data_IF_555514287300
#
_entry.id   IF_555514287300
#
_cell.length_a   1.000
_cell.length_b   1.000
_cell.length_c   1.000
_cell.angle_alpha   90.00
_cell.angle_beta   90.00
_cell.angle_gamma   90.00
#
_symmetry.space_group_name_H-M   'P 1'
#
loop_
_entity.id
_entity.type
_entity.pdbx_description
1 polymer ?
#
# COMPACT_ATOMS: atom_id res chain seq x y z
N UNK A 1 36.38 -40.88 -22.62
CA UNK A 1 34.81 -40.98 -23.05
C UNK A 1 33.80 -39.71 -22.05
N UNK A 2 33.56 -38.87 -23.20
CA UNK A 2 33.29 -37.40 -22.53
C UNK A 2 32.06 -37.31 -21.96
N UNK A 3 31.51 -37.26 -20.51
CA UNK A 3 30.25 -36.37 -20.65
C UNK A 3 30.20 -34.81 -20.79
N UNK A 4 29.13 -34.99 -22.04
CA UNK A 4 28.41 -33.69 -22.24
C UNK A 4 27.56 -33.38 -21.16
N UNK A 5 27.95 -32.09 -20.73
CA UNK A 5 27.52 -31.54 -19.70
C UNK A 5 25.67 -30.71 -20.57
N UNK A 6 24.81 -31.52 -20.68
CA UNK A 6 23.66 -31.09 -20.90
C UNK A 6 23.13 -28.91 -20.41
N UNK A 7 23.65 -28.49 -20.93
CA UNK A 7 23.18 -26.99 -20.33
C UNK A 7 21.56 -26.94 -20.38
N UNK A 8 20.83 -27.16 -19.55
CA UNK A 8 19.33 -27.23 -19.18
C UNK A 8 19.55 -25.94 -19.61
N UNK A 9 19.00 -25.39 -20.71
CA UNK A 9 17.96 -24.10 -21.32
C UNK A 9 16.84 -24.07 -20.68
N UNK A 10 16.74 -23.69 -19.34
CA UNK A 10 15.23 -23.28 -18.95
C UNK A 10 14.99 -21.60 -19.51
N UNK A 11 14.17 -21.99 -20.20
CA UNK A 11 13.85 -20.42 -21.07
C UNK A 11 13.27 -19.89 -20.34
N UNK A 12 13.19 -17.91 -20.22
CA UNK A 12 12.46 -17.06 -19.46
C UNK A 12 11.25 -17.70 -19.21
N UNK A 13 10.64 -17.90 -20.84
CA UNK A 13 9.25 -17.87 -20.75
C UNK A 13 8.66 -19.61 -20.07
N UNK A 14 9.55 -20.85 -20.01
CA UNK A 14 9.31 -21.88 -19.34
C UNK A 14 8.98 -21.94 -17.57
N UNK A 15 9.91 -20.88 -17.49
CA UNK A 15 10.01 -20.37 -16.22
C UNK A 15 8.68 -19.54 -15.23
N UNK A 16 7.92 -19.01 -16.52
CA UNK A 16 7.01 -17.97 -16.43
C UNK A 16 5.79 -18.94 -16.25
N UNK A 17 5.87 -20.37 -17.33
CA UNK A 17 4.88 -21.10 -17.47
C UNK A 17 4.23 -22.19 -16.68
N UNK A 18 5.65 -22.29 -15.91
CA UNK A 18 6.24 -23.24 -14.61
C UNK A 18 5.65 -22.56 -12.92
N UNK A 19 5.19 -21.20 -13.06
CA UNK A 19 5.16 -20.45 -12.11
C UNK A 19 6.62 -20.39 -11.16
N UNK A 20 7.70 -20.45 -11.82
CA UNK A 20 9.04 -20.36 -11.22
C UNK A 20 9.64 -19.40 -11.14
N UNK A 21 9.25 -17.99 -11.61
CA UNK A 21 8.94 -16.89 -11.79
C UNK A 21 9.65 -16.47 -10.56
N UNK A 22 11.20 -16.06 -10.39
CA UNK A 22 12.17 -15.93 -9.45
C UNK A 22 11.74 -14.52 -8.85
N UNK A 23 10.71 -13.52 -9.13
CA UNK A 23 10.53 -12.32 -8.69
C UNK A 23 8.77 -12.00 -8.43
N UNK A 24 8.01 -13.45 -8.49
CA UNK A 24 6.66 -13.17 -7.74
C UNK A 24 6.48 -14.24 -6.65
N UNK A 25 7.02 -13.60 -5.44
CA UNK A 25 6.16 -14.02 -4.23
C UNK A 25 5.78 -13.17 -3.17
N UNK A 26 4.43 -12.27 -3.93
CA UNK A 26 3.92 -11.92 -2.91
C UNK A 26 3.61 -12.33 -1.51
N UNK A 27 4.33 -11.89 -0.60
CA UNK A 27 4.14 -13.12 0.82
C UNK A 27 2.83 -12.66 1.26
N UNK A 28 1.13 -12.30 0.56
CA UNK A 28 0.06 -12.86 1.20
C UNK A 28 -0.73 -12.34 -0.52
N UNK A 29 -1.72 -13.23 -0.30
CA UNK A 29 -2.78 -12.53 -1.29
C UNK A 29 -3.38 -11.37 -1.09
N UNK A 30 -3.65 -10.77 -2.31
CA UNK A 30 -4.43 -9.04 -1.75
C UNK A 30 -5.97 -9.24 -2.42
N UNK A 31 -7.07 -8.85 -1.66
CA UNK A 31 -8.02 -8.61 -1.82
C UNK A 31 -8.45 -7.04 -2.81
N UNK A 32 -8.84 -7.19 -3.63
CA UNK A 32 -9.31 -5.51 -4.03
C UNK A 32 -10.67 -5.30 -3.68
N UNK A 33 -10.33 -3.97 -3.34
CA UNK A 33 -10.91 -3.17 -2.57
C UNK A 33 -12.02 -2.39 -3.11
N UNK A 34 -11.39 -1.33 -3.84
CA UNK A 34 -11.65 -0.31 -4.35
C UNK A 34 -12.69 0.98 -3.29
N UNK A 35 -12.25 1.22 -2.61
CA UNK A 35 -12.86 1.91 -1.29
C UNK A 35 -11.39 3.50 -1.23
N UNK A 36 -12.12 4.36 -1.29
CA UNK A 36 -11.82 5.59 -1.27
C UNK A 36 -11.77 5.89 0.09
N UNK A 37 -10.73 6.84 0.49
CA UNK A 37 -10.34 7.33 2.09
C UNK A 37 -9.81 8.31 1.75
N UNK A 38 -9.77 9.44 3.10
CA UNK A 38 -8.99 10.06 3.06
C UNK A 38 -7.59 10.16 3.75
N UNK A 39 -6.30 9.90 3.69
CA UNK A 39 -5.12 10.23 3.72
C UNK A 39 -5.45 10.89 4.49
N UNK A 40 -4.76 11.74 5.70
CA UNK A 40 -4.41 12.07 6.62
C UNK A 40 -3.00 12.05 7.25
N UNK A 41 -1.82 12.95 6.49
CA UNK A 41 -0.52 12.99 7.12
C UNK A 41 -0.06 14.05 8.12
N UNK A 42 0.35 13.28 9.16
CA UNK A 42 1.04 14.52 10.43
C UNK A 42 2.76 14.26 10.42
N UNK A 43 3.10 15.75 9.88
CA UNK A 43 3.99 16.15 9.60
C UNK A 43 4.14 17.55 10.49
N UNK A 44 5.65 18.82 9.85
CA UNK A 44 5.29 20.27 9.83
C UNK A 44 3.61 21.11 9.94
N UNK A 45 3.41 20.21 8.95
CA UNK A 45 2.04 20.74 8.50
C UNK A 45 0.87 19.44 8.74
N UNK A 46 -0.18 19.89 9.03
CA UNK A 46 -1.42 18.98 8.83
C UNK A 46 -1.95 18.84 6.76
N UNK A 47 -2.02 18.02 6.65
CA UNK A 47 -2.45 17.20 4.99
C UNK A 47 -3.37 16.58 4.80
N UNK A 48 -4.40 16.89 4.02
CA UNK A 48 -5.71 15.63 3.99
C UNK A 48 -5.50 15.52 2.02
N UNK A 49 -5.33 14.28 2.09
CA UNK A 49 -5.60 13.90 0.66
C UNK A 49 -6.22 12.95 0.39
N UNK A 50 -7.48 13.01 -0.84
CA UNK A 50 -8.25 12.08 -1.17
C UNK A 50 -7.17 11.00 -1.81
N UNK A 51 -7.80 9.45 -1.56
CA UNK A 51 -7.10 8.29 -2.36
C UNK A 51 -8.40 7.19 -2.40
N UNK A 52 -7.78 6.36 -3.42
CA UNK A 52 -9.01 5.60 -4.13
C UNK A 52 -7.80 4.35 -3.65
N UNK A 53 -8.37 3.49 -2.45
CA UNK A 53 -7.56 2.44 -2.21
C UNK A 53 -7.89 1.14 -2.84
N UNK A 54 -6.84 0.53 -3.51
CA UNK A 54 -7.13 -0.63 -4.83
C UNK A 54 -7.02 -1.71 -3.96
N UNK A 55 -5.95 -2.34 -3.10
CA UNK A 55 -5.89 -3.07 -2.39
C UNK A 55 -4.93 -3.17 -0.83
N UNK A 56 -5.61 -3.61 -0.11
CA UNK A 56 -4.65 -3.83 0.83
C UNK A 56 -4.67 -5.30 2.03
N UNK A 57 -3.49 -5.32 2.67
CA UNK A 57 -2.85 -6.53 3.52
C UNK A 57 -2.79 -5.50 4.38
N UNK A 58 -2.02 -6.31 6.42
CA UNK A 58 -1.25 -6.20 7.05
C UNK A 58 0.15 -5.90 6.62
N UNK A 59 0.72 -6.52 5.86
CA UNK A 59 1.85 -6.37 5.24
C UNK A 59 2.25 -5.37 3.97
N UNK A 60 1.52 -4.85 3.43
CA UNK A 60 1.38 -3.97 2.38
C UNK A 60 -0.23 -3.26 2.01
N UNK A 61 0.26 -2.05 0.91
CA UNK A 61 -1.25 -1.55 0.66
C UNK A 61 -1.03 -0.92 -0.70
N UNK A 62 -2.06 -0.55 -1.89
CA UNK A 62 -2.04 0.15 -2.71
C UNK A 62 -3.07 1.21 -3.10
N UNK A 63 -2.58 2.06 -3.61
CA UNK A 63 -3.50 3.65 -3.55
C UNK A 63 -2.87 4.17 -4.46
N UNK A 64 -4.42 4.96 -5.08
CA UNK A 64 -4.38 6.15 -5.91
C UNK A 64 -4.29 7.23 -5.81
N UNK A 65 -3.68 8.60 -5.47
CA UNK A 65 -3.81 9.91 -4.40
C UNK A 65 -2.80 11.02 -5.42
N UNK A 66 -3.47 12.18 -4.96
CA UNK A 66 -2.23 13.13 -5.50
C UNK A 66 -0.84 13.26 -4.72
N UNK A 67 -1.10 12.79 -3.87
CA UNK A 67 0.27 12.87 -3.18
C UNK A 67 1.40 12.37 -3.89
N UNK A 68 2.96 12.74 -3.97
CA UNK A 68 3.82 11.86 -4.91
C UNK A 68 5.13 12.21 -3.95
N UNK A 69 4.64 10.87 -2.63
CA UNK A 69 6.21 10.32 -2.48
C UNK A 69 7.39 9.86 -3.25
N UNK A 70 8.84 9.79 -2.33
CA UNK A 70 9.83 9.40 -3.20
C UNK A 70 9.79 8.14 -2.85
N UNK A 71 10.45 7.21 -3.54
CA UNK A 71 10.98 5.87 -3.91
C UNK A 71 11.72 5.21 -2.52
N UNK A 72 11.33 4.39 -2.14
CA UNK A 72 12.26 4.31 -0.84
C UNK A 72 11.77 4.89 0.57
N UNK A 73 10.70 6.10 0.64
CA UNK A 73 10.46 7.16 1.74
C UNK A 73 9.88 6.19 2.78
N UNK A 74 9.85 6.72 3.91
CA UNK A 74 8.93 6.05 4.77
C UNK A 74 7.64 6.99 5.28
N UNK A 75 7.03 6.70 5.14
CA UNK A 75 5.66 7.79 5.08
C UNK A 75 4.54 6.67 5.99
N UNK A 76 4.14 7.67 6.81
CA UNK A 76 3.02 7.07 8.30
C UNK A 76 1.73 8.75 7.99
N UNK A 77 0.60 7.87 7.99
CA UNK A 77 -0.82 8.48 7.79
C UNK A 77 -1.77 7.71 8.29
N UNK A 78 -3.03 8.35 8.70
CA UNK A 78 -4.05 7.61 9.14
C UNK A 78 -4.90 7.79 8.03
N UNK A 79 -6.00 6.62 7.32
CA UNK A 79 -6.83 6.32 6.52
C UNK A 79 -8.04 6.59 7.23
N UNK A 80 -9.19 7.53 6.77
CA UNK A 80 -10.23 7.17 6.94
C UNK A 80 -11.06 7.32 5.94
N UNK A 81 -12.16 6.13 6.17
CA UNK A 81 -13.21 5.99 5.45
C UNK A 81 -14.47 6.55 4.87
N UNK A 82 -15.01 6.51 4.35
CA UNK A 82 -16.43 6.85 4.03
C UNK A 82 -17.21 6.56 5.27
N UNK A 83 -18.44 6.47 5.59
CA UNK A 83 -19.26 6.88 6.87
C UNK A 83 -20.01 5.23 6.46
N UNK A 84 -20.86 4.91 5.26
CA UNK A 84 -21.27 4.00 4.88
C UNK A 84 -20.47 2.85 4.56
N UNK A 85 -19.54 2.78 4.86
CA UNK A 85 -18.46 1.62 4.96
C UNK A 85 -18.71 1.40 6.83
N UNK A 86 -18.42 1.43 7.45
CA UNK A 86 -18.70 1.26 8.95
C UNK A 86 -17.52 1.16 9.09
N UNK A 87 -16.33 1.22 8.17
CA UNK A 87 -14.98 0.78 9.14
C UNK A 87 -14.31 1.58 9.89
N UNK A 88 -13.43 1.28 10.73
CA UNK A 88 -12.66 1.89 11.65
C UNK A 88 -11.70 2.69 10.84
N UNK A 89 -10.82 3.75 11.01
CA UNK A 89 -9.61 4.50 10.80
C UNK A 89 -8.90 3.21 10.79
N UNK A 90 -7.88 3.32 9.77
CA UNK A 90 -6.53 2.78 10.22
C UNK A 90 -5.18 3.81 9.95
N UNK A 91 -4.68 3.46 11.43
CA UNK A 91 -3.00 4.31 11.04
C UNK A 91 -1.81 2.99 10.39
N UNK A 92 -1.54 3.38 9.14
CA UNK A 92 -0.54 2.99 9.10
C UNK A 92 0.89 3.75 8.73
N UNK A 93 1.98 2.98 8.88
CA UNK A 93 3.35 3.39 8.44
C UNK A 93 4.56 2.34 8.04
N UNK A 94 5.14 2.76 6.63
CA UNK A 94 5.74 1.99 5.74
C UNK A 94 6.41 2.32 4.75
N UNK A 95 7.08 1.74 3.98
CA UNK A 95 7.96 2.18 2.86
C UNK A 95 7.17 2.53 1.80
N UNK A 96 7.89 2.97 1.06
CA UNK A 96 7.70 3.31 -0.86
C UNK A 96 8.29 2.21 -1.71
N UNK A 97 7.67 1.46 -2.20
CA UNK A 97 8.32 0.24 -2.79
C UNK A 97 8.18 0.29 -4.55
N UNK A 98 7.16 1.20 -4.69
CA UNK A 98 6.34 1.46 -5.69
C UNK A 98 5.40 2.82 -6.33
N UNK A 99 6.32 3.00 -7.39
CA UNK A 99 5.29 4.77 -7.95
C UNK A 99 4.92 4.43 -9.12
N UNK A 100 3.64 4.46 -9.21
CA UNK A 100 3.15 4.60 -10.35
C UNK A 100 2.55 5.98 -11.01
N UNK A 101 3.00 6.29 -12.00
CA UNK A 101 2.15 7.41 -13.26
C UNK A 101 1.78 7.27 -14.47
N UNK A 102 0.70 6.45 -15.03
CA UNK A 102 0.35 6.26 -16.08
C UNK A 102 0.71 7.08 -17.23
N UNK A 103 -0.37 8.21 -16.83
CA UNK A 103 -0.04 9.61 -18.10
C UNK A 103 0.10 10.84 -17.35
N UNK A 104 0.76 11.90 -17.64
CA UNK A 104 0.64 13.58 -16.56
C UNK A 104 -0.71 13.80 -16.51
N UNK A 105 -0.67 14.11 -15.25
CA UNK A 105 -2.20 14.58 -14.55
C UNK A 105 -3.03 13.31 -14.46
N UNK A 106 -2.63 12.13 -14.10
CA UNK A 106 -3.68 10.90 -13.76
C UNK A 106 -2.64 10.85 -12.36
N UNK A 107 -3.82 10.26 -11.53
CA UNK A 107 -3.47 10.42 -10.15
C UNK A 107 -2.32 8.66 -10.01
N UNK A 108 -1.50 9.18 -9.06
CA UNK A 108 -0.74 8.45 -8.98
C UNK A 108 -0.57 7.62 -7.97
N UNK A 109 -0.33 6.29 -8.58
CA UNK A 109 -0.80 5.07 -8.02
C UNK A 109 0.89 4.80 -7.14
N UNK A 110 0.51 4.39 -5.65
CA UNK A 110 1.64 4.44 -4.63
C UNK A 110 1.52 2.67 -4.02
N UNK A 111 2.72 2.25 -3.69
CA UNK A 111 2.61 0.81 -3.23
C UNK A 111 3.79 0.87 -1.93
N UNK A 112 2.95 1.03 -0.62
CA UNK A 112 3.29 0.58 0.82
C UNK A 112 3.80 -0.91 0.69
N UNK A 113 5.33 -1.05 1.26
CA UNK A 113 5.40 -2.42 2.50
C UNK A 113 5.23 -1.75 3.75
N UNK A 114 4.36 -2.13 4.21
CA UNK A 114 4.00 -1.66 6.05
C UNK A 114 4.67 -2.13 6.95
N UNK A 115 5.26 -1.38 7.77
CA UNK A 115 5.68 -1.75 9.04
C UNK A 115 4.93 -1.98 10.17
N UNK A 116 3.92 -1.42 9.82
CA UNK A 116 3.28 -0.71 11.32
C UNK A 116 1.54 -0.80 10.88
N UNK A 117 0.45 -1.39 11.37
CA UNK A 117 -0.80 -1.43 11.07
C UNK A 117 -1.57 -0.89 11.95
N UNK A 118 -2.28 -0.43 12.40
CA UNK A 118 -3.48 -0.20 13.61
C UNK A 118 -4.88 0.10 13.14
N UNK A 119 -5.57 -1.12 13.41
CA UNK A 119 -7.13 -0.62 13.36
C UNK A 119 -7.45 0.60 14.77
N UNK A 120 -7.80 1.60 14.62
CA UNK A 120 -8.07 2.87 15.64
C UNK A 120 -9.98 2.15 16.08
N UNK A 121 -10.27 2.75 17.06
CA UNK A 121 -11.41 2.64 18.27
C UNK A 121 -11.25 3.82 17.49
N UNK A 122 -13.03 3.43 16.88
CA UNK A 122 -14.12 4.79 16.96
C UNK A 122 -14.21 5.83 18.38
N UNK A 123 -14.55 5.10 19.23
CA UNK A 123 -14.46 5.47 20.72
C UNK A 123 -12.87 6.66 21.03
N UNK A 124 -12.95 8.03 20.33
CA UNK A 124 -12.54 8.98 20.78
C UNK A 124 -14.01 9.96 21.23
N UNK A 125 -14.01 10.30 22.70
CA UNK A 125 -15.07 11.06 23.16
C UNK A 125 -14.22 12.78 23.08
N UNK A 126 -15.37 13.66 22.52
CA UNK A 126 -14.86 14.95 22.32
C UNK A 126 -15.02 15.52 24.02
N UNK A 127 -14.99 14.75 25.26
CA UNK A 127 -15.24 15.63 26.90
C UNK A 127 -14.15 16.25 26.88
N UNK A 128 -13.28 17.03 26.36
CA UNK A 128 -12.54 17.90 27.58
C UNK A 128 -13.48 18.83 28.08
N UNK A 129 -14.09 18.59 28.91
CA UNK A 129 -14.65 19.56 29.88
C UNK A 129 -13.91 20.57 30.38
N UNK A 130 -14.03 21.56 29.83
CA UNK A 130 -13.04 22.52 29.96
C UNK A 130 -13.87 23.27 31.84
N UNK A 131 -13.32 22.61 32.52
CA UNK A 131 -14.03 23.30 34.54
C UNK A 131 -13.09 24.55 34.10
N UNK A 132 -14.22 25.49 34.41
CA UNK A 132 -13.75 26.64 34.92
C UNK A 132 -15.32 27.36 36.00
#
# INVERSE_FOLDING_TARGET
>A
MSQTKVASHNSPGEAIMLGMCPNQQRSSTRKFLRLPAWMVFYGDSFQKHVAMVRDMTRQGIFFYSDVRPQLGEEIAFVMKFPKWTQSSPIACKGKVVRIEQAVPGAAIGVALSLSRFFVLNKTWNNKVQVAA
#
